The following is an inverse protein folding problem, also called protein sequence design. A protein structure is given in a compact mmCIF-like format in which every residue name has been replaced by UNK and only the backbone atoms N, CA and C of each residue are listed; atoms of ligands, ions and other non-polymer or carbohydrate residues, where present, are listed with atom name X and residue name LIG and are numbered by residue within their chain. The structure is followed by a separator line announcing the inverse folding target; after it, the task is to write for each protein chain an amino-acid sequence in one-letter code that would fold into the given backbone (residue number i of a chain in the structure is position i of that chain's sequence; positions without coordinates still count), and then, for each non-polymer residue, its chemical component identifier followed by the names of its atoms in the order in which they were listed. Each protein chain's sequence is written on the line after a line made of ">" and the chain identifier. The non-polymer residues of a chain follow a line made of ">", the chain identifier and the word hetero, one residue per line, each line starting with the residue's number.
data_IF_307520698548
#
_entry.id   IF_307520698548
#
_cell.length_a   1.000
_cell.length_b   1.000
_cell.length_c   1.000
_cell.angle_alpha   90.00
_cell.angle_beta   90.00
_cell.angle_gamma   90.00
#
_symmetry.space_group_name_H-M   'P 1'
#
loop_
_entity.id
_entity.type
_entity.pdbx_description
1 polymer ?
#
# COMPACT_ATOMS: atom_id res chain seq x y z
N UNK A 1 -10.81 -1.41 18.69
CA UNK A 1 -10.58 -0.28 18.07
C UNK A 1 -10.65 -0.87 16.40
N UNK A 2 -11.38 0.31 16.15
CA UNK A 2 -11.88 -0.01 14.18
C UNK A 2 -10.93 0.71 13.57
N UNK A 3 -10.45 0.22 12.67
CA UNK A 3 -9.63 0.70 11.67
C UNK A 3 -9.87 0.36 10.00
N UNK A 4 -9.32 0.76 8.99
CA UNK A 4 -9.34 0.70 8.02
C UNK A 4 -8.05 0.60 7.10
N UNK A 5 -7.53 -0.07 6.01
CA UNK A 5 -6.12 -0.21 4.98
C UNK A 5 -6.98 -0.03 3.92
N UNK A 6 -6.28 0.87 2.98
CA UNK A 6 -6.56 0.82 1.48
C UNK A 6 -5.60 0.61 0.67
N UNK A 7 -5.23 -0.09 0.36
CA UNK A 7 -4.18 -0.95 -0.85
C UNK A 7 -4.73 -0.94 -2.19
N UNK A 8 -4.10 0.14 -2.85
CA UNK A 8 -4.84 0.55 -3.86
C UNK A 8 -3.33 0.18 -5.29
N UNK A 9 -2.42 -0.18 -5.03
CA UNK A 9 -1.31 0.09 -5.84
C UNK A 9 -1.06 -1.29 -6.61
N UNK A 10 -1.89 -1.48 -7.01
CA UNK A 10 -1.68 -2.93 -8.08
C UNK A 10 -3.10 -2.94 -8.64
N UNK A 11 -3.13 -3.90 -9.76
CA UNK A 11 -4.47 -3.86 -10.40
C UNK A 11 -5.55 -4.74 -9.34
N UNK A 12 -5.13 -4.94 -8.58
CA UNK A 12 -6.04 -6.17 -7.22
C UNK A 12 -5.94 -5.45 -6.24
N UNK A 13 -7.24 -4.47 -5.52
CA UNK A 13 -6.89 -3.34 -4.79
C UNK A 13 -7.86 -4.47 -3.48
N UNK A 14 -6.83 -3.60 -2.62
CA UNK A 14 -7.35 -4.41 -0.93
C UNK A 14 -8.07 -3.52 -0.24
N UNK A 15 -9.03 -3.59 0.39
CA UNK A 15 -9.38 -3.13 1.32
C UNK A 15 -9.49 -4.19 2.53
N UNK A 16 -8.44 -3.45 3.81
CA UNK A 16 -8.24 -4.78 5.01
C UNK A 16 -9.08 -3.53 5.94
N UNK A 17 -10.00 -4.56 6.97
CA UNK A 17 -10.86 -3.63 8.03
C UNK A 17 -10.77 -4.17 9.69
N UNK A 18 -10.21 -3.90 10.76
CA UNK A 18 -10.54 -4.62 11.40
C UNK A 18 -11.85 -3.42 12.26
N UNK A 19 -13.02 -4.29 12.23
CA UNK A 19 -14.34 -3.83 13.05
C UNK A 19 -14.87 -4.22 14.10
N UNK A 20 -15.32 -4.07 15.29
CA UNK A 20 -15.04 -5.15 16.33
C UNK A 20 -14.49 -6.05 16.98
N UNK A 21 -13.34 -6.53 16.86
CA UNK A 21 -12.78 -7.09 17.22
C UNK A 21 -12.07 -8.09 15.89
N UNK A 22 -12.77 -8.14 15.15
CA UNK A 22 -12.37 -9.02 13.61
C UNK A 22 -12.15 -8.18 12.52
N UNK A 23 -11.42 -9.09 11.85
CA UNK A 23 -10.74 -8.36 10.67
C UNK A 23 -11.29 -8.77 9.27
N UNK A 24 -11.59 -8.18 8.34
CA UNK A 24 -11.94 -8.41 7.03
C UNK A 24 -10.90 -8.69 6.09
N UNK A 25 -11.24 -8.74 5.09
CA UNK A 25 -10.34 -8.17 3.77
C UNK A 25 -11.17 -8.39 2.56
N UNK A 26 -11.11 -7.78 1.76
CA UNK A 26 -12.14 -7.45 0.60
C UNK A 26 -10.43 -7.27 -0.33
N UNK A 27 -11.05 -7.89 -1.89
CA UNK A 27 -10.20 -7.50 -2.68
C UNK A 27 -11.43 -7.55 -4.27
N UNK A 28 -10.64 -6.52 -4.87
CA UNK A 28 -11.57 -6.21 -5.89
C UNK A 28 -10.17 -6.07 -7.26
N UNK A 29 -10.57 -6.59 -8.50
CA UNK A 29 -10.00 -6.55 -9.52
C UNK A 29 -10.18 -5.42 -10.39
N UNK A 30 -9.37 -4.82 -10.21
CA UNK A 30 -9.74 -3.34 -11.51
C UNK A 30 -8.45 -3.63 -12.64
N UNK A 31 -8.59 -4.84 -13.08
CA UNK A 31 -7.86 -5.08 -14.20
C UNK A 31 -8.40 -3.78 -15.80
N UNK A 32 -9.72 -3.45 -15.68
CA UNK A 32 -10.36 -2.77 -16.37
C UNK A 32 -10.58 -1.00 -15.95
N UNK A 33 -10.20 -0.29 -16.55
CA UNK A 33 -10.00 1.37 -16.11
C UNK A 33 -11.15 2.11 -15.49
N UNK A 34 -12.26 1.37 -16.57
CA UNK A 34 -13.54 1.99 -16.22
C UNK A 34 -13.98 1.93 -15.21
N UNK A 35 -13.70 0.73 -14.29
CA UNK A 35 -13.93 0.18 -12.55
C UNK A 35 -12.92 0.75 -11.50
N UNK A 36 -11.97 1.39 -11.60
CA UNK A 36 -11.09 2.00 -10.67
C UNK A 36 -11.52 2.57 -9.91
N UNK A 37 -12.84 3.43 -10.25
CA UNK A 37 -13.23 4.47 -9.27
C UNK A 37 -14.20 3.93 -8.72
N UNK A 38 -15.16 2.25 -8.87
CA UNK A 38 -15.97 2.17 -8.27
C UNK A 38 -16.24 1.93 -6.68
N UNK A 39 -16.23 3.26 -6.36
CA UNK A 39 -16.53 3.26 -4.61
C UNK A 39 -17.68 2.80 -4.22
N UNK A 40 -18.50 3.19 -4.82
CA UNK A 40 -20.18 2.90 -4.47
C UNK A 40 -19.78 1.38 -4.40
N UNK A 41 -19.70 0.38 -5.36
CA UNK A 41 -19.29 -1.09 -5.08
C UNK A 41 -18.70 -1.81 -3.86
N UNK A 42 -17.39 -0.67 -3.94
CA UNK A 42 -16.90 -1.67 -2.78
C UNK A 42 -17.34 -1.30 -1.02
N UNK A 43 -17.87 0.45 -0.83
CA UNK A 43 -18.74 0.43 0.33
C UNK A 43 -20.04 -0.45 0.82
N UNK A 44 -20.62 -0.89 -0.55
CA UNK A 44 -21.55 -1.37 -0.64
C UNK A 44 -21.47 -3.08 -0.33
N UNK A 45 -19.58 -3.70 -0.44
CA UNK A 45 -19.48 -4.87 -0.30
C UNK A 45 -18.96 -4.64 0.95
N UNK A 46 -18.62 -3.84 1.25
CA UNK A 46 -17.92 -3.80 2.75
C UNK A 46 -19.55 -3.97 4.00
N UNK A 47 -20.24 -2.83 3.35
CA UNK A 47 -21.67 -2.94 4.30
C UNK A 47 -22.29 -3.77 3.96
N UNK A 48 -22.16 -5.27 3.51
CA UNK A 48 -22.72 -6.04 2.89
C UNK A 48 -22.18 -7.23 4.00
N UNK A 49 -20.75 -7.17 4.03
CA UNK A 49 -20.14 -8.23 4.76
C UNK A 49 -20.66 -7.93 6.32
N UNK A 50 -20.19 -6.67 6.67
CA UNK A 50 -20.06 -5.96 7.85
C UNK A 50 -21.31 -5.29 8.23
N UNK A 51 -22.27 -5.41 8.23
CA UNK A 51 -23.79 -4.53 8.09
C UNK A 51 -23.75 -3.37 8.97
N UNK A 52 -22.93 -3.63 10.30
CA UNK A 52 -22.48 -2.52 11.72
C UNK A 52 -21.74 -1.34 10.78
N UNK A 53 -20.86 -1.61 9.69
CA UNK A 53 -19.89 -1.08 9.30
C UNK A 53 -20.26 0.45 9.35
N UNK A 54 -19.58 1.79 9.79
CA UNK A 54 -20.16 2.88 9.79
C UNK A 54 -18.76 3.68 10.00
N UNK A 55 -18.17 4.61 8.99
CA UNK A 55 -17.21 5.40 8.70
C UNK A 55 -16.74 6.68 10.05
N UNK A 56 -18.19 6.74 10.60
CA UNK A 56 -17.92 7.83 12.44
C UNK A 56 -17.07 6.59 13.30
N UNK A 57 -17.38 5.30 13.24
CA UNK A 57 -16.69 4.11 14.08
C UNK A 57 -15.12 3.96 13.78
N UNK A 58 -14.86 4.64 13.30
CA UNK A 58 -13.73 4.51 12.67
C UNK A 58 -12.53 4.76 13.73
N UNK A 59 -11.62 4.46 14.28
CA UNK A 59 -10.58 5.26 15.01
C UNK A 59 -9.33 5.30 14.47
N UNK A 60 -9.08 4.67 13.28
CA UNK A 60 -7.79 5.07 12.70
C UNK A 60 -8.34 4.62 11.24
N UNK A 61 -7.40 5.10 10.06
CA UNK A 61 -7.58 5.20 8.58
C UNK A 61 -6.01 5.21 7.87
N UNK A 62 -5.66 4.32 7.31
CA UNK A 62 -4.34 4.21 6.03
C UNK A 62 -4.30 3.89 5.07
N UNK A 63 -3.39 4.33 4.31
CA UNK A 63 -2.98 3.53 2.97
C UNK A 63 -1.74 2.96 2.88
N UNK A 64 -1.44 2.32 1.58
CA UNK A 64 -0.50 1.80 1.06
C UNK A 64 -0.36 2.77 -0.01
N UNK A 65 0.88 4.22 0.39
CA UNK A 65 1.44 5.58 -0.28
C UNK A 65 2.36 5.28 -1.58
N UNK A 66 2.62 3.66 -1.62
CA UNK A 66 3.36 3.34 -2.47
C UNK A 66 4.81 2.83 -2.10
N UNK A 67 5.85 2.03 -2.87
CA UNK A 67 5.73 2.44 -4.77
C UNK A 67 5.06 1.01 -5.05
N UNK A 68 4.61 1.57 -6.19
CA UNK A 68 3.49 0.62 -7.14
C UNK A 68 2.67 1.58 -7.62
N UNK A 69 1.27 1.26 -8.55
CA UNK A 69 1.01 2.21 -9.12
C UNK A 69 0.06 3.93 -8.48
N UNK A 70 1.26 4.77 -8.80
CA UNK A 70 0.63 6.25 -8.59
C UNK A 70 -0.63 6.93 -8.70
N UNK A 71 -1.81 6.24 -9.59
CA UNK A 71 -2.87 6.52 -9.62
C UNK A 71 -4.11 5.74 -8.96
N UNK A 72 -3.53 4.83 -8.53
CA UNK A 72 -4.02 3.99 -7.27
C UNK A 72 -4.06 4.86 -6.11
N UNK A 73 -2.37 4.94 -5.81
CA UNK A 73 -1.89 5.47 -4.36
C UNK A 73 -2.65 7.07 -4.49
N UNK A 74 -3.25 7.45 -5.33
CA UNK A 74 -3.50 8.89 -5.05
C UNK A 74 -5.33 9.19 -4.94
N UNK A 75 -5.79 7.35 -5.63
CA UNK A 75 -7.21 7.12 -5.77
C UNK A 75 -7.58 7.29 -3.78
N UNK A 76 -6.66 6.31 -3.64
CA UNK A 76 -6.72 5.32 -1.91
C UNK A 76 -6.80 7.48 -1.30
N UNK A 77 -5.25 8.05 -1.09
CA UNK A 77 -5.23 9.34 -0.85
C UNK A 77 -6.33 10.34 -0.79
N UNK A 78 -7.34 10.43 -1.92
CA UNK A 78 -8.07 11.48 -2.37
C UNK A 78 -9.29 10.93 -1.34
N UNK A 79 -9.65 9.30 -1.97
CA UNK A 79 -10.54 9.23 -0.90
C UNK A 79 -10.32 9.40 0.27
N UNK A 80 -9.57 9.20 1.25
CA UNK A 80 -9.18 9.01 3.02
C UNK A 80 -9.54 10.60 2.88
N UNK A 81 -8.82 11.61 2.50
CA UNK A 81 -8.64 12.84 2.58
C UNK A 81 -10.18 13.44 2.33
N UNK A 82 -11.28 12.99 1.98
CA UNK A 82 -12.48 13.36 1.78
C UNK A 82 -12.94 12.69 2.88
N UNK A 83 -12.46 11.51 3.62
CA UNK A 83 -12.88 10.81 4.58
C UNK A 83 -12.81 11.56 5.83
N UNK A 84 -11.66 12.17 6.07
CA UNK A 84 -11.02 13.42 7.03
C UNK A 84 -11.43 14.58 7.02
N UNK A 85 -11.80 14.47 6.11
CA UNK A 85 -12.63 16.52 6.03
C UNK A 85 -14.59 16.58 6.26
N UNK A 86 -14.96 15.31 5.93
CA UNK A 86 -16.15 15.22 6.39
C UNK A 86 -16.23 14.52 7.90
N UNK A 87 -15.19 14.01 8.33
CA UNK A 87 -15.18 13.79 10.10
C UNK A 87 -14.39 13.78 11.13
N UNK A 88 -13.82 14.88 10.44
CA UNK A 88 -12.49 15.13 11.30
C UNK A 88 -11.53 14.07 11.77
N UNK A 89 -11.48 13.04 10.94
CA UNK A 89 -10.47 11.75 11.52
C UNK A 89 -9.30 11.88 10.49
N UNK A 90 -7.99 12.02 11.18
CA UNK A 90 -7.10 11.55 10.46
C UNK A 90 -6.67 10.54 9.57
N UNK A 91 -5.73 10.63 8.59
CA UNK A 91 -5.39 8.98 8.40
C UNK A 91 -3.79 9.25 7.89
N UNK A 92 -3.14 7.92 8.37
CA UNK A 92 -1.69 7.81 7.37
C UNK A 92 -1.29 7.04 6.94
N UNK A 93 0.04 7.41 5.88
CA UNK A 93 0.37 6.73 5.01
C UNK A 93 1.32 6.04 5.10
N UNK A 94 1.78 4.62 4.69
CA UNK A 94 2.48 4.08 4.82
C UNK A 94 3.70 3.24 3.53
N UNK A 95 4.63 3.07 3.76
CA UNK A 95 5.25 3.12 2.51
C UNK A 95 5.02 0.88 2.43
N UNK A 96 5.09 0.56 0.94
CA UNK A 96 4.57 -0.77 0.92
C UNK A 96 5.89 -1.39 1.13
N UNK A 97 7.31 -0.92 1.11
CA UNK A 97 7.70 -1.47 1.53
C UNK A 97 8.52 -1.51 2.73
N UNK A 98 8.31 -0.40 3.79
CA UNK A 98 8.11 -0.85 4.93
C UNK A 98 7.58 -1.99 5.15
N UNK A 99 6.09 -1.68 4.67
CA UNK A 99 5.30 -2.87 5.04
C UNK A 99 5.64 -4.20 4.59
N UNK A 100 6.24 -4.58 3.72
CA UNK A 100 7.02 -5.85 3.17
C UNK A 100 7.99 -6.41 4.18
N UNK A 101 8.80 -5.52 4.78
CA UNK A 101 9.10 -5.52 5.51
C UNK A 101 9.13 -6.37 7.35
N UNK A 102 8.52 -5.53 6.87
CA UNK A 102 7.94 -5.64 9.37
C UNK A 102 8.00 -6.84 9.33
N UNK A 103 7.76 -8.01 8.52
CA UNK A 103 8.20 -9.71 9.05
C UNK A 103 8.97 -10.30 8.81
N UNK A 104 9.80 -9.87 8.01
CA UNK A 104 11.42 -9.89 7.73
C UNK A 104 12.29 -9.03 7.72
N UNK A 105 12.91 -8.02 8.95
CA UNK A 105 13.42 -7.14 9.00
C UNK A 105 15.16 -7.04 8.47
N UNK A 106 15.19 -8.35 8.31
CA UNK A 106 16.78 -9.06 8.01
C UNK A 106 17.23 -8.88 6.75
N UNK A 107 15.56 -9.24 5.45
CA UNK A 107 16.04 -9.29 4.33
C UNK A 107 15.14 -8.02 3.96
N UNK A 108 16.00 -7.46 2.45
CA UNK A 108 15.55 -6.43 1.88
C UNK A 108 14.58 -6.84 0.89
N UNK A 109 13.47 -5.44 1.24
CA UNK A 109 12.02 -5.38 0.13
C UNK A 109 12.18 -5.36 -1.30
N UNK A 110 11.89 -5.54 -2.19
CA UNK A 110 11.94 -5.12 -3.34
C UNK A 110 10.16 -5.49 -4.10
N UNK A 111 9.84 -3.71 -4.83
CA UNK A 111 8.84 -4.24 -5.49
C UNK A 111 9.72 -3.51 -7.38
N UNK A 112 9.08 -4.18 -8.33
CA UNK A 112 9.10 -3.56 -9.67
C UNK A 112 8.24 -2.93 -9.79
N UNK A 113 8.73 -2.06 -10.07
CA UNK A 113 8.12 -0.94 -11.23
C UNK A 113 7.52 -1.24 -12.32
N UNK A 114 7.31 -0.15 -13.38
CA UNK A 114 7.11 0.03 -14.59
C UNK A 114 8.36 -0.56 -14.99
N UNK A 115 8.24 -1.69 -16.32
CA UNK A 115 9.40 -1.50 -17.25
C UNK A 115 10.49 -2.15 -16.50
N UNK A 116 11.65 -2.05 -16.13
CA UNK A 116 13.14 -2.47 -15.81
C UNK A 116 13.24 -1.39 -14.34
N UNK A 117 12.39 -0.91 -13.82
CA UNK A 117 12.51 -0.07 -12.33
C UNK A 117 12.15 -0.89 -11.20
N UNK A 118 13.15 -0.68 -10.45
CA UNK A 118 12.94 -1.18 -8.77
C UNK A 118 12.75 -0.29 -7.93
N UNK A 119 11.64 -0.60 -7.15
CA UNK A 119 12.04 0.24 -5.57
C UNK A 119 12.41 -1.18 -4.35
N UNK A 120 13.25 -0.42 -3.58
CA UNK A 120 13.78 -1.45 -2.28
C UNK A 120 13.79 -0.41 -1.24
N UNK A 121 14.26 -0.81 -0.10
CA UNK A 121 14.24 -0.59 1.27
C UNK A 121 15.23 -0.96 1.78
N UNK A 122 16.56 0.00 2.10
CA UNK A 122 17.66 0.02 2.99
C UNK A 122 18.25 0.90 3.87
N UNK A 123 18.67 0.27 5.09
CA UNK A 123 19.06 1.16 6.22
C UNK A 123 17.81 1.93 6.56
N UNK A 124 16.58 1.36 6.41
CA UNK A 124 15.50 2.41 6.78
C UNK A 124 14.65 3.48 5.65
N UNK A 125 15.49 3.58 4.49
CA UNK A 125 14.89 4.26 3.35
C UNK A 125 14.67 4.03 2.40
N UNK A 126 13.87 4.25 1.86
CA UNK A 126 12.96 3.76 0.01
C UNK A 126 14.15 4.37 -0.54
N UNK A 127 14.66 3.05 -1.87
CA UNK A 127 15.50 3.63 -2.88
C UNK A 127 14.72 3.57 -4.15
N UNK A 128 15.01 4.14 -5.42
CA UNK A 128 14.92 3.74 -6.61
C UNK A 128 15.79 3.79 -7.22
N UNK A 129 15.94 2.76 -8.04
CA UNK A 129 16.96 1.77 -9.43
C UNK A 129 16.36 1.66 -10.83
N UNK A 130 17.42 1.61 -11.60
CA UNK A 130 17.04 1.60 -13.12
C UNK A 130 17.30 -0.23 -13.40
N UNK A 131 18.25 -0.78 -12.60
CA UNK A 131 18.92 -2.12 -12.71
C UNK A 131 18.55 -3.03 -11.32
N UNK A 132 18.37 -4.17 -11.30
CA UNK A 132 18.12 -4.78 -10.33
C UNK A 132 19.41 -5.01 -9.92
N UNK A 133 20.88 -4.81 -10.53
CA UNK A 133 22.25 -4.98 -9.93
C UNK A 133 22.39 -4.48 -9.16
N UNK A 134 22.15 -2.93 -9.04
CA UNK A 134 22.10 -1.50 -8.64
C UNK A 134 21.47 -1.87 -6.46
N UNK A 135 20.66 -3.15 -6.67
CA UNK A 135 20.13 -3.19 -5.44
C UNK A 135 21.15 -3.95 -4.63
N UNK A 136 20.96 -3.37 -3.42
CA UNK A 136 22.49 -4.23 -2.11
C UNK A 136 22.14 -5.55 -2.25
N UNK A 137 23.64 -6.23 -1.94
CA UNK A 137 23.46 -7.81 -1.87
C UNK A 137 23.27 -8.20 -0.18
N UNK A 138 22.10 -9.62 -0.73
CA UNK A 138 21.45 -9.53 0.94
C UNK A 138 20.16 -10.70 0.65
N UNK A 139 19.56 -10.94 1.14
CA UNK A 139 18.43 -11.98 1.00
C UNK A 139 17.22 -10.87 0.81
N UNK A 140 16.23 -11.16 -0.03
CA UNK A 140 15.41 -10.42 -0.36
C UNK A 140 13.70 -11.04 -0.27
N UNK A 141 12.69 -9.79 0.01
CA UNK A 141 11.63 -10.34 0.14
C UNK A 141 10.63 -9.32 -0.85
N UNK A 142 9.83 -9.76 -2.04
CA UNK A 142 9.12 -8.85 -2.69
C UNK A 142 7.91 -10.06 -2.95
N UNK A 143 6.57 -9.55 -3.51
CA UNK A 143 5.72 -9.78 -4.57
C UNK A 143 5.65 -10.67 -4.97
N UNK A 144 4.89 -11.69 -5.24
CA UNK A 144 5.04 -12.74 -6.28
C UNK A 144 4.40 -12.55 -7.69
N UNK A 145 3.92 -11.29 -7.71
CA UNK A 145 3.68 -10.66 -9.07
C UNK A 145 3.96 -9.99 -9.60
N UNK A 146 5.26 -9.32 -9.07
CA UNK A 146 6.24 -8.92 -10.25
C UNK A 146 7.59 -9.85 -10.50
N UNK A 147 7.60 -11.40 -10.06
CA UNK A 147 8.24 -12.30 -10.84
C UNK A 147 9.75 -11.94 -10.74
N UNK A 148 10.42 -11.68 -10.01
CA UNK A 148 11.74 -11.13 -9.82
C UNK A 148 12.56 -12.10 -9.94
N UNK A 149 13.71 -11.81 -10.59
CA UNK A 149 14.58 -12.64 -10.58
C UNK A 149 16.10 -12.88 -9.77
N UNK A 150 15.62 -12.76 -8.65
CA UNK A 150 16.52 -12.57 -7.61
C UNK A 150 17.12 -13.47 -7.26
N UNK A 151 18.25 -13.91 -6.68
CA UNK A 151 19.10 -14.90 -5.88
C UNK A 151 18.57 -14.47 -4.46
N UNK A 152 17.96 -16.08 -3.73
CA UNK A 152 17.64 -15.86 -2.46
C UNK A 152 16.51 -15.10 -1.97
N UNK A 153 15.35 -14.83 -3.06
CA UNK A 153 14.21 -13.92 -2.81
C UNK A 153 13.04 -15.06 -2.02
N UNK A 154 12.67 -14.49 -0.74
CA UNK A 154 10.93 -14.79 -0.65
C UNK A 154 10.30 -13.98 -0.97
N UNK A 155 9.39 -14.91 -1.78
CA UNK A 155 7.88 -14.17 -2.54
C UNK A 155 6.71 -14.41 -1.56
N UNK A 156 5.84 -13.17 -1.64
CA UNK A 156 4.91 -12.75 -0.63
C UNK A 156 3.87 -12.52 -1.49
N UNK A 157 2.71 -12.53 -0.78
CA UNK A 157 1.24 -12.13 -1.49
C UNK A 157 0.82 -11.37 -1.16
N UNK A 158 0.19 -10.45 -2.55
CA UNK A 158 -0.04 -9.10 -2.31
C UNK A 158 -0.63 -8.46 -0.86
N UNK A 159 -1.47 -9.35 -0.48
CA UNK A 159 -2.55 -8.98 0.92
C UNK A 159 -1.68 -8.60 1.94
N UNK A 160 0.11 -8.93 1.65
CA UNK A 160 1.02 -8.84 3.29
C UNK A 160 0.85 -7.14 3.31
N UNK A 161 1.15 -6.27 1.98
CA UNK A 161 1.21 -5.00 2.56
C UNK A 161 -0.16 -4.21 3.00
N UNK A 162 -1.37 -4.78 2.91
CA UNK A 162 -2.64 -3.98 3.32
C UNK A 162 -2.41 -4.92 4.99
N UNK A 163 -2.16 -6.28 5.24
CA UNK A 163 -2.33 -6.48 6.59
C UNK A 163 -1.11 -6.28 7.41
N UNK A 164 0.16 -6.28 7.28
CA UNK A 164 1.37 -5.57 7.61
C UNK A 164 0.66 -4.18 8.03
N UNK A 165 0.33 -2.95 7.17
CA UNK A 165 -0.09 -1.75 7.18
C UNK A 165 -1.19 -1.69 8.37
N UNK A 166 -1.97 -2.69 8.40
CA UNK A 166 -2.91 -2.45 9.57
C UNK A 166 -2.40 -2.99 10.89
N UNK A 167 -1.33 -4.38 10.62
CA UNK A 167 -0.76 -4.38 11.89
C UNK A 167 0.37 -3.00 12.64
N UNK A 168 1.01 -2.22 11.42
CA UNK A 168 1.65 -1.23 12.72
C UNK A 168 0.44 -0.01 13.03
N UNK A 169 -0.60 0.35 11.77
CA UNK A 169 -1.65 1.16 12.32
C UNK A 169 -1.96 0.75 13.61
N UNK A 170 -2.10 -0.61 14.04
CA UNK A 170 -2.89 -0.69 15.27
C UNK A 170 -1.89 -0.69 16.68
N UNK A 171 -0.09 -0.51 16.71
CA UNK A 171 0.74 -0.55 17.18
C UNK A 171 0.69 0.87 17.65
N UNK A 172 0.92 1.66 16.89
CA UNK A 172 1.60 3.16 16.97
C UNK A 172 2.68 2.80 16.69
N UNK A 173 3.12 2.08 16.19
CA UNK A 173 4.93 1.70 15.73
C UNK A 173 4.66 3.32 14.64
N UNK A 174 5.67 4.07 14.89
CA UNK A 174 6.44 5.19 14.43
C UNK A 174 6.66 5.08 12.73
N UNK A 175 6.17 3.90 12.02
CA UNK A 175 6.64 3.19 10.66
C UNK A 175 5.32 4.28 9.48
N UNK A 176 4.70 4.98 10.23
CA UNK A 176 4.29 6.01 8.72
C UNK A 176 5.25 6.90 8.27
N UNK A 177 4.77 7.31 7.17
CA UNK A 177 5.22 8.25 6.67
C UNK A 177 5.39 9.67 7.32
N UNK A 178 6.21 10.41 6.97
CA UNK A 178 6.14 11.89 7.38
C UNK A 178 5.38 13.18 6.85
N UNK A 179 4.65 12.57 5.94
CA UNK A 179 3.85 13.08 5.20
C UNK A 179 2.54 12.09 4.79
N UNK A 180 1.43 12.61 4.59
CA UNK A 180 0.48 12.05 4.15
C UNK A 180 -0.04 11.54 2.69
N UNK A 181 0.87 12.48 1.74
CA UNK A 181 0.72 11.73 0.22
C UNK A 181 1.56 11.09 -0.32
N UNK A 182 1.06 10.48 -1.09
CA UNK A 182 1.74 9.62 -2.03
C UNK A 182 3.04 9.29 -2.05
N UNK A 183 3.91 8.21 -2.25
CA UNK A 183 5.45 7.88 -1.31
C UNK A 183 6.11 7.88 -3.26
N UNK A 184 6.51 9.15 -3.28
CA UNK A 184 7.23 9.48 -4.73
C UNK A 184 8.56 8.87 -4.44
N UNK A 185 9.43 8.11 -4.51
CA UNK A 185 10.30 7.88 -4.51
C UNK A 185 11.40 8.36 -5.71
N UNK A 186 10.58 8.11 -7.26
CA UNK A 186 11.15 8.62 -8.17
C UNK A 186 11.00 9.65 -8.65
N UNK A 187 12.06 10.43 -9.35
CA UNK A 187 11.94 12.05 -9.23
C UNK A 187 11.67 11.85 -10.52
N UNK A 188 10.26 12.52 -11.04
CA UNK A 188 9.72 12.73 -12.24
C UNK A 188 10.72 13.76 -13.45
N UNK A 189 11.75 13.28 -14.00
CA UNK A 189 12.42 13.78 -14.93
C UNK A 189 11.72 13.83 -16.45
N UNK A 190 11.11 15.03 -16.69
CA UNK A 190 10.45 14.91 -17.95
C UNK A 190 11.31 15.83 -19.14
N UNK A 191 11.27 15.07 -19.92
CA UNK A 191 12.10 15.46 -21.21
C UNK A 191 11.20 15.99 -22.10
N UNK A 192 11.71 17.54 -22.20
CA UNK A 192 10.90 18.12 -23.30
C UNK A 192 11.38 17.59 -24.37
N UNK A 193 10.45 16.78 -24.69
CA UNK A 193 10.59 16.21 -26.66
C UNK A 193 10.81 17.70 -27.03
N UNK A 194 11.84 17.79 -28.31
CA UNK A 194 12.30 19.22 -29.00
C UNK A 194 11.14 18.44 -30.19
#
# INVERSE_FOLDING_TARGET
>A
MNAIVLDLTSDLHYITLQYDGKIYDFSFNEKQIAKRNNWGEKIETLKKSVPAFDFNKLDKMAYAAGPGSYTGARLAYTFLQTIELILDKKFYAFSNLSALNLTSPEKIPVIKGNKNDFFYRYMGKDFYCDSAEDIPKGQYIGLKRDQLALKSLEQVDDKTIPTNILRMLLKDDNHELTSNFPNYIKELSYTKSQ
#
